data_IF_790119754812
#
_entry.id   IF_790119754812
#
_cell.length_a   1.000
_cell.length_b   1.000
_cell.length_c   1.000
_cell.angle_alpha   90.00
_cell.angle_beta   90.00
_cell.angle_gamma   90.00
#
_symmetry.space_group_name_H-M   'P 1'
#
loop_
_entity.id
_entity.type
_entity.pdbx_description
1 polymer ?
#
# COMPACT_ATOMS: atom_id res chain seq x y z
N UNK A 1 7.39 6.61 19.17
CA UNK A 1 7.72 7.47 20.60
C UNK A 1 8.52 8.15 20.44
N UNK A 2 9.62 8.47 19.84
CA UNK A 2 10.70 9.46 19.79
C UNK A 2 10.21 11.21 19.08
N UNK A 3 9.42 10.67 17.97
CA UNK A 3 8.71 12.50 17.31
C UNK A 3 7.99 12.68 18.20
N UNK A 4 7.03 12.22 19.15
CA UNK A 4 5.95 12.25 19.67
C UNK A 4 5.49 13.49 20.36
N UNK A 5 6.63 13.66 21.10
CA UNK A 5 7.06 15.28 22.08
C UNK A 5 7.55 16.43 21.26
N UNK A 6 7.81 16.49 20.07
CA UNK A 6 8.24 17.29 19.15
C UNK A 6 7.79 18.61 19.02
N UNK A 7 5.53 18.45 18.79
CA UNK A 7 4.86 18.93 18.82
C UNK A 7 4.71 19.98 19.86
N UNK A 8 4.86 19.04 21.22
CA UNK A 8 5.03 20.04 22.55
C UNK A 8 5.84 20.79 22.98
N UNK A 9 7.13 20.74 22.37
CA UNK A 9 8.19 21.44 23.09
C UNK A 9 8.12 23.27 22.51
N UNK A 10 7.96 23.46 21.32
CA UNK A 10 7.26 24.78 20.85
C UNK A 10 6.38 25.73 21.76
N UNK A 11 4.73 24.95 21.98
CA UNK A 11 4.00 25.59 23.31
C UNK A 11 4.67 25.53 24.75
N UNK A 12 5.20 24.26 24.95
CA UNK A 12 5.66 24.41 26.24
C UNK A 12 6.95 25.42 26.40
N UNK A 13 7.31 26.00 25.24
CA UNK A 13 8.46 27.25 25.29
C UNK A 13 8.09 28.38 25.35
N UNK A 14 6.39 28.36 24.72
CA UNK A 14 5.38 30.13 24.66
C UNK A 14 4.74 30.14 25.93
N UNK A 15 4.61 28.64 26.40
CA UNK A 15 3.75 29.43 28.00
C UNK A 15 4.81 29.40 28.86
N UNK A 16 5.91 29.13 29.28
CA UNK A 16 7.17 28.98 30.20
C UNK A 16 8.19 30.46 29.56
N UNK A 17 8.35 30.72 29.01
CA UNK A 17 9.81 31.46 28.15
C UNK A 17 8.82 33.16 28.43
N UNK A 18 7.72 33.18 27.67
CA UNK A 18 6.62 34.34 27.68
C UNK A 18 6.19 35.01 28.45
N UNK A 19 5.40 33.62 29.28
CA UNK A 19 4.16 34.03 30.29
C UNK A 19 4.49 33.59 32.32
N UNK A 20 5.99 33.09 32.16
CA UNK A 20 6.33 33.25 33.72
C UNK A 20 5.77 32.71 34.36
N UNK A 21 5.42 31.66 33.89
CA UNK A 21 4.88 30.13 34.64
C UNK A 21 5.53 29.32 35.11
N UNK A 22 6.21 28.93 36.05
CA UNK A 22 7.81 27.99 36.38
C UNK A 22 7.40 26.90 35.85
N UNK A 23 7.87 25.96 35.01
CA UNK A 23 7.57 24.68 35.07
C UNK A 23 8.75 23.56 34.79
N UNK A 24 8.51 22.54 34.76
CA UNK A 24 10.10 21.46 35.14
C UNK A 24 10.97 21.83 34.22
N UNK A 25 10.90 21.80 32.98
CA UNK A 25 11.90 22.12 32.16
C UNK A 25 12.95 23.19 31.73
N UNK A 26 12.44 24.50 32.59
CA UNK A 26 13.22 25.97 32.81
C UNK A 26 14.11 24.96 34.02
N UNK A 27 13.76 24.40 34.90
CA UNK A 27 14.30 23.52 36.39
C UNK A 27 15.17 22.55 35.97
N UNK A 28 14.59 21.67 35.16
CA UNK A 28 15.94 20.68 34.71
C UNK A 28 17.07 21.50 34.12
N UNK A 29 16.93 22.58 33.15
CA UNK A 29 18.34 22.80 32.69
C UNK A 29 19.10 24.16 33.30
N UNK A 30 18.28 24.60 34.53
CA UNK A 30 18.79 26.00 35.52
C UNK A 30 19.73 24.70 36.68
N UNK A 31 19.32 23.45 36.77
CA UNK A 31 20.14 22.34 37.38
C UNK A 31 21.13 22.08 37.05
N UNK A 32 21.31 22.54 35.56
CA UNK A 32 22.55 21.90 35.15
C UNK A 32 23.59 23.23 34.27
N UNK A 33 22.95 24.58 34.90
CA UNK A 33 23.63 25.86 34.04
C UNK A 33 24.11 26.60 35.43
N UNK A 34 25.43 26.72 35.28
CA UNK A 34 25.20 28.45 36.42
C UNK A 34 24.22 29.60 36.03
N UNK A 35 23.55 30.29 37.19
CA UNK A 35 22.35 31.22 37.76
C UNK A 35 22.76 32.10 36.45
N UNK A 36 24.64 32.70 36.04
CA UNK A 36 24.46 33.58 35.21
C UNK A 36 24.60 33.26 33.80
N UNK A 37 23.79 32.34 33.97
CA UNK A 37 23.68 31.44 32.08
C UNK A 37 22.38 31.61 31.75
N UNK A 38 21.16 32.14 33.38
CA UNK A 38 19.73 31.86 32.66
C UNK A 38 19.14 32.71 31.63
N UNK A 39 19.68 32.95 30.78
CA UNK A 39 19.20 34.25 29.80
C UNK A 39 18.32 33.96 28.53
N UNK A 40 17.48 34.18 28.04
CA UNK A 40 16.59 33.68 26.83
C UNK A 40 17.23 32.72 25.96
N UNK A 41 18.31 33.11 25.51
CA UNK A 41 19.02 32.60 24.51
C UNK A 41 19.39 31.29 25.06
N UNK A 42 20.06 30.92 26.12
CA UNK A 42 20.23 29.73 26.69
C UNK A 42 18.99 28.55 26.68
N UNK A 43 17.75 28.69 27.09
CA UNK A 43 16.80 28.08 26.69
C UNK A 43 16.07 27.91 25.44
N UNK A 44 16.30 28.80 24.91
CA UNK A 44 15.72 28.78 23.51
C UNK A 44 16.87 27.59 22.39
N UNK A 45 18.54 27.97 22.13
CA UNK A 45 19.37 26.88 22.33
C UNK A 45 19.25 25.52 22.71
N UNK A 46 18.69 25.74 23.88
CA UNK A 46 18.79 23.94 24.66
C UNK A 46 17.64 23.38 24.23
N UNK A 47 16.17 23.72 24.17
CA UNK A 47 14.96 23.30 23.27
C UNK A 47 15.41 23.00 21.98
N UNK A 48 16.41 23.78 21.42
CA UNK A 48 16.33 23.83 19.14
C UNK A 48 17.59 22.52 19.49
N UNK A 49 18.55 22.31 20.41
CA UNK A 49 19.01 20.88 20.11
C UNK A 49 18.41 20.00 20.78
N UNK A 50 17.56 20.07 21.72
CA UNK A 50 16.48 18.88 22.30
C UNK A 50 15.87 18.20 21.05
N UNK A 51 15.27 19.22 20.52
CA UNK A 51 13.95 19.24 19.28
C UNK A 51 14.99 18.40 17.84
N UNK A 52 16.17 19.23 17.58
CA UNK A 52 16.97 18.46 16.79
C UNK A 52 17.47 16.81 17.29
N UNK A 53 18.00 16.85 18.08
CA UNK A 53 18.17 15.57 18.84
C UNK A 53 17.47 14.40 18.60
N UNK A 54 16.19 14.83 19.26
CA UNK A 54 14.74 13.90 19.29
C UNK A 54 14.63 13.21 17.64
N UNK A 55 14.64 14.76 16.85
CA UNK A 55 14.33 14.46 15.11
C UNK A 55 15.47 13.61 14.49
N UNK A 56 16.60 13.32 14.75
CA UNK A 56 17.70 12.48 14.72
C UNK A 56 17.52 10.90 14.60
N UNK A 57 16.78 11.12 16.32
CA UNK A 57 16.80 9.88 16.64
C UNK A 57 16.02 9.09 16.27
N UNK A 58 14.84 9.90 16.19
CA UNK A 58 13.50 9.37 15.45
C UNK A 58 13.97 9.08 13.78
N UNK A 59 14.47 9.75 12.54
CA UNK A 59 15.03 9.60 11.92
C UNK A 59 15.83 8.20 11.77
N UNK A 60 16.76 7.75 12.26
CA UNK A 60 17.52 6.90 12.89
C UNK A 60 16.98 5.60 13.27
N UNK A 61 15.69 5.47 14.41
CA UNK A 61 15.01 4.76 14.30
C UNK A 61 14.03 4.08 13.31
N UNK A 62 13.50 5.31 12.46
CA UNK A 62 12.76 4.75 11.29
C UNK A 62 13.59 3.91 10.56
N UNK A 63 14.72 5.03 9.96
CA UNK A 63 15.57 3.92 8.71
C UNK A 63 16.04 2.49 9.20
N UNK A 64 15.85 2.30 11.02
CA UNK A 64 16.68 0.94 11.15
C UNK A 64 15.16 0.06 11.19
N UNK A 65 14.25 0.73 11.67
CA UNK A 65 13.09 -0.38 11.27
C UNK A 65 12.26 -0.41 9.91
N UNK A 66 12.47 0.75 8.96
CA UNK A 66 12.63 0.04 7.22
C UNK A 66 13.40 -0.90 6.49
N UNK A 67 15.02 -0.76 6.87
CA UNK A 67 15.66 -1.99 7.21
C UNK A 67 15.58 -3.43 7.56
N UNK A 68 15.02 -3.40 8.65
CA UNK A 68 14.20 -4.77 9.35
C UNK A 68 13.12 -5.71 8.52
N UNK A 69 12.41 -4.47 8.40
CA UNK A 69 10.90 -4.90 7.85
C UNK A 69 11.24 -5.18 6.32
N UNK A 70 11.99 -4.54 5.41
CA UNK A 70 12.83 -4.94 4.31
C UNK A 70 13.21 -6.10 4.57
N UNK A 71 14.49 -6.57 5.12
CA UNK A 71 15.14 -7.74 5.20
C UNK A 71 14.05 -9.02 5.29
N UNK A 72 13.06 -8.40 6.13
CA UNK A 72 12.18 -9.45 6.50
C UNK A 72 10.93 -9.70 5.29
N UNK A 73 10.56 -8.79 4.79
CA UNK A 73 9.72 -9.10 3.32
C UNK A 73 10.60 -9.71 2.20
N UNK A 74 11.70 -9.68 2.04
CA UNK A 74 12.70 -10.13 1.09
C UNK A 74 12.63 -11.52 0.96
N UNK A 75 13.03 -11.64 2.50
CA UNK A 75 13.04 -13.69 2.85
C UNK A 75 11.86 -13.96 3.43
N UNK A 76 10.59 -13.73 2.92
CA UNK A 76 9.43 -13.94 3.13
C UNK A 76 9.41 -14.65 1.67
N UNK A 77 9.45 -13.26 0.32
CA UNK A 77 8.89 -12.99 -0.83
C UNK A 77 10.06 -14.58 -1.60
N UNK A 78 11.30 -14.89 -1.32
CA UNK A 78 12.28 -16.01 -1.25
C UNK A 78 12.01 -16.69 -0.90
N UNK A 79 11.47 -17.00 0.36
CA UNK A 79 10.96 -18.77 0.37
C UNK A 79 9.78 -18.92 -0.15
N UNK A 80 8.68 -17.81 -0.30
CA UNK A 80 7.23 -17.94 -1.57
C UNK A 80 7.93 -18.26 -3.09
N UNK A 81 8.84 -17.76 -3.86
CA UNK A 81 9.30 -18.28 -4.81
C UNK A 81 9.98 -19.16 -4.94
N UNK A 82 11.12 -19.79 -4.28
CA UNK A 82 11.43 -21.11 -4.08
C UNK A 82 10.44 -22.54 -3.79
N UNK A 83 8.85 -21.79 -3.26
CA UNK A 83 8.16 -22.82 -2.99
C UNK A 83 7.43 -22.98 -4.26
N UNK A 84 7.25 -21.63 -5.24
CA UNK A 84 6.14 -21.90 -5.89
C UNK A 84 7.32 -22.76 -7.46
N UNK A 85 8.58 -22.39 -7.21
CA UNK A 85 9.25 -23.19 -8.19
C UNK A 85 9.15 -24.39 -7.94
N UNK A 86 9.52 -25.06 -6.44
CA UNK A 86 9.67 -26.39 -6.24
C UNK A 86 8.23 -27.07 -6.98
N UNK A 87 7.09 -25.94 -6.76
CA UNK A 87 5.68 -26.62 -7.28
C UNK A 87 5.47 -26.51 -8.63
N UNK A 88 6.48 -25.78 -9.30
CA UNK A 88 6.30 -25.86 -10.69
C UNK A 88 6.59 -27.37 -11.23
N UNK A 89 7.92 -28.14 -11.15
CA UNK A 89 8.04 -28.62 -11.63
C UNK A 89 7.36 -30.12 -11.67
N UNK A 90 6.23 -30.09 -10.49
CA UNK A 90 5.30 -31.12 -10.32
C UNK A 90 4.21 -31.10 -10.59
N UNK A 91 3.83 -29.77 -11.24
CA UNK A 91 2.08 -29.56 -11.41
C UNK A 91 1.85 -30.78 -13.13
N UNK A 92 0.86 -31.33 -13.24
CA UNK A 92 0.59 -32.12 -14.21
C UNK A 92 0.25 -30.65 -15.71
N UNK A 93 0.68 -31.27 -16.80
CA UNK A 93 1.11 -30.53 -17.79
C UNK A 93 -0.11 -29.99 -18.63
N UNK A 94 -1.21 -30.85 -18.28
CA UNK A 94 -2.82 -30.43 -18.77
C UNK A 94 -3.09 -29.46 -17.93
N UNK A 95 -2.73 -28.95 -16.80
CA UNK A 95 -3.31 -27.95 -15.38
C UNK A 95 -2.08 -26.60 -16.30
N UNK A 96 -0.81 -27.21 -16.32
CA UNK A 96 -0.13 -25.79 -16.90
C UNK A 96 -0.47 -24.95 -18.63
N UNK A 97 -0.89 -25.73 -19.51
CA UNK A 97 -1.66 -25.29 -20.78
C UNK A 97 -3.03 -24.51 -20.48
N UNK A 98 -3.14 -25.02 -19.21
CA UNK A 98 -4.54 -24.16 -19.04
C UNK A 98 -4.55 -22.54 -18.67
N UNK A 99 -3.10 -22.22 -17.47
CA UNK A 99 -2.70 -21.48 -16.88
C UNK A 99 -2.48 -20.12 -18.13
N UNK A 100 -1.33 -21.31 -18.90
CA UNK A 100 -0.03 -20.32 -19.43
C UNK A 100 0.70 -20.11 -19.58
N UNK A 101 2.19 -19.79 -19.75
CA UNK A 101 3.27 -19.56 -19.21
C UNK A 101 3.29 -17.77 -18.83
N UNK A 102 2.54 -16.83 -19.51
CA UNK A 102 2.39 -15.36 -19.25
C UNK A 102 1.90 -15.36 -18.08
N UNK A 103 0.57 -15.77 -17.66
CA UNK A 103 -0.47 -15.90 -16.05
C UNK A 103 0.69 -16.05 -15.08
N UNK A 104 1.99 -17.53 -15.47
CA UNK A 104 2.54 -18.11 -14.37
C UNK A 104 3.33 -16.80 -14.06
N UNK A 105 4.41 -16.11 -14.86
CA UNK A 105 5.20 -15.45 -14.97
C UNK A 105 4.60 -14.03 -14.26
N UNK A 106 3.31 -13.43 -14.28
CA UNK A 106 2.98 -12.66 -14.01
C UNK A 106 2.49 -12.91 -12.07
N UNK A 107 2.50 -13.89 -11.83
CA UNK A 107 2.18 -14.97 -10.43
C UNK A 107 3.60 -14.14 -9.33
N UNK A 108 4.50 -15.05 -10.69
CA UNK A 108 6.10 -14.94 -10.06
C UNK A 108 6.66 -13.24 -10.27
N UNK A 109 6.22 -12.66 -10.28
CA UNK A 109 6.41 -10.99 -10.34
C UNK A 109 5.63 -10.00 -9.90
N UNK A 110 4.44 -10.05 -10.26
CA UNK A 110 3.74 -8.88 -10.21
C UNK A 110 2.89 -9.27 -8.89
N UNK A 111 2.58 -10.14 -8.67
CA UNK A 111 1.95 -11.12 -7.48
C UNK A 111 2.55 -11.17 -6.38
N UNK A 112 4.13 -11.62 -6.44
CA UNK A 112 4.99 -11.44 -5.36
C UNK A 112 5.26 -9.97 -4.59
N UNK A 113 5.65 -9.25 -5.86
CA UNK A 113 6.26 -7.57 -5.71
C UNK A 113 4.77 -7.19 -5.08
N UNK A 114 3.42 -7.13 -5.12
CA UNK A 114 2.21 -6.88 -4.23
C UNK A 114 2.50 -7.27 -2.80
N UNK A 115 2.87 -8.68 -2.25
CA UNK A 115 3.06 -9.33 -1.51
C UNK A 115 4.49 -8.28 -0.50
N UNK A 116 5.67 -8.42 -1.28
CA UNK A 116 6.68 -7.97 -0.70
C UNK A 116 6.49 -6.37 -0.59
N UNK A 117 5.71 -5.57 -0.75
CA UNK A 117 4.98 -3.54 -0.92
C UNK A 117 4.07 -3.65 0.21
N UNK A 118 3.57 -5.09 0.47
CA UNK A 118 2.59 -4.82 1.77
C UNK A 118 3.72 -5.04 2.83
N UNK A 119 3.98 -5.75 2.72
CA UNK A 119 5.33 -6.84 3.83
C UNK A 119 6.12 -5.51 4.14
N UNK A 120 6.79 -5.04 3.47
CA UNK A 120 7.68 -4.49 3.62
C UNK A 120 7.27 -2.69 3.79
N UNK A 121 6.37 -1.92 3.53
CA UNK A 121 6.21 -0.71 2.85
C UNK A 121 4.98 -0.67 4.37
N UNK A 122 4.09 -1.28 4.10
CA UNK A 122 2.70 -1.20 4.82
C UNK A 122 2.42 -1.63 5.84
N UNK A 123 3.12 -3.17 6.38
CA UNK A 123 2.76 -3.46 7.32
C UNK A 123 3.85 -2.43 8.57
N UNK A 124 5.17 -2.23 8.47
CA UNK A 124 6.29 -1.42 8.66
C UNK A 124 5.49 0.33 9.25
N UNK A 125 4.97 0.85 7.84
CA UNK A 125 4.31 1.93 8.21
C UNK A 125 2.82 1.76 9.06
N UNK A 126 1.96 0.47 9.41
CA UNK A 126 1.25 0.90 10.24
C UNK A 126 1.71 0.79 11.96
N UNK A 127 2.79 -0.17 11.90
CA UNK A 127 3.73 -0.11 13.04
C UNK A 127 4.04 1.35 13.41
N UNK A 128 4.21 2.06 12.56
CA UNK A 128 5.01 3.80 13.34
C UNK A 128 3.67 4.13 13.23
N UNK A 129 2.47 4.25 12.54
CA UNK A 129 1.36 4.87 12.48
C UNK A 129 0.60 4.55 13.91
N UNK A 130 0.26 3.11 14.17
CA UNK A 130 -0.48 3.06 15.68
C UNK A 130 0.30 3.50 16.72
N UNK A 131 1.77 3.13 16.73
CA UNK A 131 2.65 3.54 17.92
C UNK A 131 2.68 4.87 17.64
N UNK A 132 2.63 5.99 16.83
CA UNK A 132 2.48 7.13 17.33
C UNK A 132 1.04 7.67 17.68
N UNK A 133 -0.23 7.11 16.92
CA UNK A 133 -1.15 7.37 17.33
C UNK A 133 -1.85 7.23 18.85
N UNK A 134 -1.01 5.69 19.42
CA UNK A 134 -1.03 5.97 21.17
C UNK A 134 0.07 7.09 21.99
N UNK A 135 1.15 6.98 20.95
CA UNK A 135 1.77 7.95 21.50
C UNK A 135 1.50 9.50 21.92
N UNK A 136 0.46 9.78 21.03
CA UNK A 136 -0.22 11.14 20.64
C UNK A 136 -1.47 11.13 21.57
N UNK A 137 -2.25 9.84 21.72
CA UNK A 137 -3.53 9.78 22.01
C UNK A 137 -2.93 9.82 23.82
N UNK A 138 -1.71 9.60 24.43
CA UNK A 138 -1.51 9.34 25.73
C UNK A 138 -0.94 10.76 25.84
N UNK A 139 0.07 11.57 25.24
CA UNK A 139 0.21 13.13 25.56
C UNK A 139 -1.35 13.57 25.77
N UNK A 140 -2.42 13.87 24.66
CA UNK A 140 -3.95 14.24 24.51
C UNK A 140 -4.60 14.02 25.53
N UNK A 141 -4.03 12.67 26.51
CA UNK A 141 -4.92 11.91 27.50
C UNK A 141 -4.59 12.86 28.90
N UNK A 142 -3.29 13.03 28.70
CA UNK A 142 -2.53 13.71 30.07
C UNK A 142 -2.85 15.28 29.57
N UNK A 143 -3.07 15.69 29.23
CA UNK A 143 -3.06 17.69 29.13
C UNK A 143 -4.94 17.72 29.37
N UNK A 144 -5.66 16.82 28.62
CA UNK A 144 -7.22 17.02 28.45
C UNK A 144 -8.15 16.22 28.24
N UNK A 145 -8.25 15.14 29.35
CA UNK A 145 -8.83 13.51 28.56
C UNK A 145 -10.14 13.64 28.12
N UNK A 146 -10.94 15.15 28.46
CA UNK A 146 -12.55 15.18 27.18
C UNK A 146 -12.18 15.42 26.00
N UNK A 147 -11.34 16.03 25.71
CA UNK A 147 -10.43 16.47 24.22
C UNK A 147 -10.24 15.33 23.52
N UNK A 148 -9.14 14.60 24.33
CA UNK A 148 -8.64 13.56 24.08
C UNK A 148 -9.39 12.22 23.54
N UNK A 149 -10.47 12.50 24.64
CA UNK A 149 -11.42 11.19 23.97
C UNK A 149 -12.69 11.48 22.84
N UNK A 150 -12.67 13.10 22.60
CA UNK A 150 -13.18 13.24 21.27
C UNK A 150 -12.51 13.29 19.67
N UNK A 151 -11.22 14.04 19.94
CA UNK A 151 -10.34 13.38 19.25
C UNK A 151 -10.43 12.43 18.60
N UNK A 152 -9.78 11.20 19.51
CA UNK A 152 -9.79 9.41 19.46
C UNK A 152 -10.66 9.11 18.79
N UNK A 153 -12.27 9.75 19.12
CA UNK A 153 -13.27 8.55 18.51
C UNK A 153 -13.74 9.62 17.04
N UNK A 154 -13.16 10.39 16.99
CA UNK A 154 -13.46 11.03 15.55
C UNK A 154 -12.78 10.66 14.59
N UNK A 155 -11.18 10.12 14.49
CA UNK A 155 -10.38 9.08 14.06
C UNK A 155 -10.98 8.32 13.53
N UNK A 156 -11.69 7.38 13.81
CA UNK A 156 -12.13 6.19 13.21
C UNK A 156 -13.67 6.53 12.40
N UNK A 157 -14.23 7.34 12.58
CA UNK A 157 -15.54 8.24 11.83
C UNK A 157 -14.40 9.09 10.69
N UNK A 158 -13.43 9.81 10.39
CA UNK A 158 -12.72 9.95 9.67
C UNK A 158 -12.39 9.13 8.37
N UNK A 159 -11.53 7.91 9.19
CA UNK A 159 -11.36 6.53 8.38
C UNK A 159 -12.91 6.17 7.87
N UNK A 160 -13.38 6.42 8.49
CA UNK A 160 -15.09 5.85 7.87
C UNK A 160 -15.49 6.59 6.77
N UNK A 161 -15.53 7.52 6.27
CA UNK A 161 -16.10 8.62 5.94
C UNK A 161 -15.49 8.74 4.73
N UNK A 162 -13.47 9.04 4.95
CA UNK A 162 -12.64 8.34 4.00
C UNK A 162 -13.08 7.07 3.17
N UNK A 163 -13.03 5.95 4.02
CA UNK A 163 -12.95 5.11 2.80
C UNK A 163 -14.29 5.19 2.14
N UNK A 164 -15.38 5.56 2.57
CA UNK A 164 -16.92 6.01 1.69
C UNK A 164 -16.90 6.49 0.38
N UNK A 165 -15.91 7.41 0.45
CA UNK A 165 -15.40 8.69 -0.55
C UNK A 165 -14.64 7.77 -1.30
N UNK A 166 -13.29 7.10 -1.13
CA UNK A 166 -12.46 6.06 -1.84
C UNK A 166 -13.56 5.01 -2.53
N UNK A 167 -14.78 4.09 -1.54
CA UNK A 167 -14.89 3.16 -2.69
C UNK A 167 -16.05 3.78 -3.78
N UNK A 168 -16.32 4.99 -4.62
CA UNK A 168 -16.77 5.64 -5.50
C UNK A 168 -15.41 5.60 -6.57
N UNK A 169 -14.24 6.07 -6.29
CA UNK A 169 -13.56 6.24 -7.14
C UNK A 169 -12.79 4.42 -7.63
N UNK A 170 -13.24 3.91 -7.06
CA UNK A 170 -12.69 2.50 -7.42
C UNK A 170 -13.82 1.87 -8.21
N UNK A 171 -15.06 2.55 -8.49
CA UNK A 171 -15.67 2.14 -9.95
C UNK A 171 -14.96 2.65 -11.31
N UNK A 172 -14.64 3.79 -11.14
CA UNK A 172 -14.28 4.54 -12.46
C UNK A 172 -12.72 3.75 -12.52
N UNK A 173 -11.44 3.61 -11.75
CA UNK A 173 -10.77 2.55 -12.29
C UNK A 173 -10.79 1.28 -12.96
N UNK A 174 -12.24 0.49 -12.69
CA UNK A 174 -12.53 -0.45 -12.97
C UNK A 174 -12.69 -0.47 -14.78
N UNK A 175 -13.09 1.02 -15.27
CA UNK A 175 -13.66 1.31 -16.68
C UNK A 175 -11.88 0.96 -17.05
N UNK A 176 -11.05 1.87 -16.77
CA UNK A 176 -9.27 1.91 -17.22
C UNK A 176 -9.21 0.77 -17.66
N UNK A 177 -9.05 -0.04 -17.01
CA UNK A 177 -8.06 -1.97 -17.17
C UNK A 177 -8.75 -2.58 -17.75
N UNK A 178 -10.14 -2.11 -18.31
CA UNK A 178 -10.83 -2.97 -18.89
C UNK A 178 -10.39 -2.36 -20.56
N UNK A 179 -10.41 -1.21 -21.03
CA UNK A 179 -10.23 -0.85 -21.99
C UNK A 179 -8.64 -1.12 -22.22
N UNK A 180 -7.56 -1.02 -21.60
CA UNK A 180 -6.57 -1.72 -21.49
C UNK A 180 -6.54 -3.30 -22.27
N UNK A 181 -7.10 -3.65 -21.51
CA UNK A 181 -7.01 -5.42 -21.30
C UNK A 181 -7.66 -5.61 -22.94
N UNK A 182 -8.96 -4.88 -23.30
CA UNK A 182 -9.46 -5.13 -24.81
C UNK A 182 -8.63 -5.02 -25.68
N UNK A 183 -7.37 -3.68 -25.74
CA UNK A 183 -6.39 -3.50 -26.37
C UNK A 183 -5.53 -4.41 -26.76
N UNK A 184 -4.87 -4.97 -25.51
CA UNK A 184 -4.15 -5.93 -25.15
C UNK A 184 -4.26 -7.56 -25.86
N UNK A 185 -5.23 -7.67 -26.02
CA UNK A 185 -6.37 -8.71 -26.41
C UNK A 185 -6.54 -8.81 -27.93
N UNK A 186 -6.74 -7.75 -28.76
CA UNK A 186 -6.88 -7.42 -30.17
C UNK A 186 -5.21 -7.29 -30.97
N UNK A 187 -4.38 -6.79 -29.95
CA UNK A 187 -3.39 -6.92 -30.50
C UNK A 187 -2.44 -7.99 -30.24
N UNK A 188 -2.36 -8.96 -29.51
CA UNK A 188 -2.48 -10.24 -29.23
C UNK A 188 -2.78 -10.98 -30.71
N UNK A 189 -3.98 -11.28 -30.51
CA UNK A 189 -4.91 -11.88 -31.63
C UNK A 189 -4.71 -11.46 -32.72
N UNK A 190 -3.80 -10.72 -33.18
CA UNK A 190 -3.39 -9.78 -34.30
C UNK A 190 -2.30 -10.48 -35.15
N UNK A 191 -0.82 -10.51 -33.79
CA UNK A 191 0.25 -10.83 -33.63
C UNK A 191 0.45 -12.27 -34.10
N UNK A 192 -0.67 -13.21 -33.06
CA UNK A 192 -0.63 -14.39 -33.45
C UNK A 192 -0.97 -15.13 -34.77
N UNK A 193 -1.96 -14.30 -35.44
CA UNK A 193 -2.55 -14.59 -36.71
C UNK A 193 -1.83 -14.00 -38.44
N UNK A 194 -0.54 -12.77 -37.46
CA UNK A 194 0.15 -12.34 -38.36
C UNK A 194 0.35 -13.28 -40.12
N UNK A 195 1.05 -14.29 -39.44
CA UNK A 195 1.42 -15.30 -41.01
C UNK A 195 0.24 -16.16 -41.84
N UNK A 196 -1.23 -16.22 -40.99
CA UNK A 196 -2.12 -15.82 -41.64
C UNK A 196 -2.33 -15.40 -42.43
N UNK A 197 -2.23 -13.63 -42.10
CA UNK A 197 -2.81 -12.49 -42.32
C UNK A 197 -2.10 -12.32 -43.85
N UNK A 198 -0.60 -12.52 -43.74
CA UNK A 198 0.11 -12.50 -44.82
C UNK A 198 -0.30 -13.17 -45.90
N UNK A 199 -0.78 -15.22 -45.41
CA UNK A 199 -0.62 -15.44 -46.78
C UNK A 199 -1.92 -15.24 -47.19
N UNK A 200 -3.25 -14.34 -46.67
CA UNK A 200 -3.83 -14.08 -47.66
C UNK A 200 -4.13 -12.52 -48.08
N UNK A 201 -2.81 -12.33 -48.15
CA UNK A 201 -2.40 -10.86 -48.58
C UNK A 201 -3.56 -9.87 -47.81
N UNK A 202 -3.81 -10.18 -46.91
CA UNK A 202 -4.75 -8.73 -46.40
C UNK A 202 -4.47 -8.09 -45.35
N UNK A 203 -3.26 -8.10 -45.40
CA UNK A 203 -2.59 -7.28 -43.52
C UNK A 203 -3.07 -5.48 -44.19
N UNK A 204 -3.24 -4.87 -44.88
CA UNK A 204 -3.95 -3.79 -45.10
C UNK A 204 -5.00 -3.30 -44.56
N UNK A 205 -6.14 -4.70 -44.65
CA UNK A 205 -7.50 -4.62 -43.84
C UNK A 205 -7.03 -4.51 -42.51
N UNK A 206 -6.53 -5.91 -42.20
CA UNK A 206 -6.86 -5.83 -40.82
C UNK A 206 -5.50 -5.04 -39.96
N UNK A 207 -4.33 -4.57 -40.56
CA UNK A 207 -3.96 -3.20 -39.98
C UNK A 207 -4.46 -2.18 -39.79
N UNK A 208 -5.62 -2.08 -40.73
CA UNK A 208 -6.60 -0.96 -40.82
C UNK A 208 -7.38 -1.43 -39.61
N UNK A 209 -7.65 -2.24 -38.92
CA UNK A 209 -8.60 -2.44 -38.03
C UNK A 209 -8.21 -2.91 -36.58
N UNK A 210 -6.86 -2.96 -36.63
CA UNK A 210 -5.92 -2.50 -35.51
C UNK A 210 -5.89 -1.06 -35.57
N UNK A 211 -5.49 -0.42 -36.55
CA UNK A 211 -5.25 1.04 -36.50
C UNK A 211 -6.87 1.78 -35.65
N UNK A 212 -7.90 1.39 -36.14
CA UNK A 212 -9.51 2.21 -36.06
C UNK A 212 -9.35 1.91 -34.42
N UNK A 213 -9.17 0.45 -34.07
CA UNK A 213 -9.06 -0.03 -32.16
C UNK A 213 -7.98 1.28 -32.01
N UNK A 214 -6.86 1.28 -32.42
CA UNK A 214 -6.04 1.94 -31.63
C UNK A 214 -6.70 4.08 -31.54
N UNK A 215 -7.42 4.27 -32.83
CA UNK A 215 -7.87 5.25 -32.58
C UNK A 215 -9.07 5.51 -31.72
N UNK A 216 -9.85 4.51 -31.19
CA UNK A 216 -10.72 4.13 -30.32
C UNK A 216 -10.14 4.15 -29.07
N UNK A 217 -8.57 3.53 -28.79
CA UNK A 217 -7.94 3.72 -27.83
C UNK A 217 -7.64 5.27 -27.55
N UNK A 218 -7.46 6.01 -28.69
CA UNK A 218 -6.55 7.19 -28.43
C UNK A 218 -7.70 8.32 -27.63
N UNK A 219 -9.10 8.25 -28.34
CA UNK A 219 -10.10 8.63 -27.95
C UNK A 219 -10.75 7.88 -26.12
N UNK A 220 -10.66 7.29 -26.22
CA UNK A 220 -11.28 6.74 -24.81
C UNK A 220 -10.05 6.71 -23.56
N UNK A 221 -8.94 6.17 -24.29
CA UNK A 221 -7.84 6.40 -22.97
C UNK A 221 -7.44 7.77 -22.84
N UNK A 222 -7.64 8.41 -23.61
CA UNK A 222 -7.54 10.05 -23.65
C UNK A 222 -8.21 10.49 -22.72
N UNK A 223 -9.78 10.34 -23.12
CA UNK A 223 -10.69 10.58 -22.17
C UNK A 223 -10.74 9.86 -20.90
N UNK A 224 -10.12 8.43 -20.18
CA UNK A 224 -10.05 7.86 -19.13
C UNK A 224 -9.24 8.94 -18.54
N UNK A 225 -7.99 9.01 -19.09
CA UNK A 225 -6.49 9.49 -18.42
C UNK A 225 -7.39 11.29 -17.70
N UNK A 226 -7.76 11.89 -18.53
CA UNK A 226 -7.76 13.41 -17.33
C UNK A 226 -8.94 13.30 -16.81
N UNK A 227 -10.18 12.20 -17.88
CA UNK A 227 -11.34 12.38 -16.23
C UNK A 227 -11.26 11.23 -14.70
N UNK A 228 -9.90 9.89 -14.97
CA UNK A 228 -9.78 9.55 -13.73
C UNK A 228 -8.52 10.31 -12.81
N UNK A 229 -7.96 11.06 -13.53
CA UNK A 229 -6.82 12.20 -13.09
C UNK A 229 -7.53 12.94 -12.20
N UNK A 230 -8.57 13.73 -12.68
CA UNK A 230 -9.69 14.60 -12.08
C UNK A 230 -10.22 14.03 -11.05
N UNK A 231 -11.06 13.04 -10.96
CA UNK A 231 -12.08 12.58 -10.32
C UNK A 231 -11.32 11.89 -9.18
N UNK A 232 -9.64 11.59 -9.49
CA UNK A 232 -8.55 11.44 -8.03
C UNK A 232 -8.74 12.90 -7.61
N UNK A 233 -7.90 13.86 -8.08
CA UNK A 233 -7.92 15.25 -7.65
C UNK A 233 -9.57 15.71 -6.73
N UNK A 234 -10.47 15.56 -6.86
CA UNK A 234 -11.53 16.03 -6.30
C UNK A 234 -11.55 15.42 -5.28
N UNK A 235 -11.02 13.47 -5.35
CA UNK A 235 -11.57 12.60 -4.37
C UNK A 235 -10.30 13.22 -3.33
N UNK A 236 -9.67 13.66 -3.75
CA UNK A 236 -8.59 13.99 -2.50
C UNK A 236 -9.02 15.35 -1.69
N UNK A 237 -9.06 16.27 -2.44
CA UNK A 237 -9.92 17.34 -2.65
C UNK A 237 -11.05 17.03 -0.79
N UNK A 238 -11.92 16.65 -1.56
CA UNK A 238 -13.27 15.86 -0.45
C UNK A 238 -12.62 15.51 1.06
N UNK A 239 -11.31 14.79 0.68
CA UNK A 239 -11.03 13.99 1.30
C UNK A 239 -10.20 15.38 2.73
N UNK A 240 -9.65 16.18 1.97
CA UNK A 240 -8.64 17.48 2.76
C UNK A 240 -9.89 18.38 2.97
N UNK A 241 -10.95 18.72 2.53
CA UNK A 241 -12.05 19.43 2.98
C UNK A 241 -12.69 18.84 4.22
N UNK A 242 -12.79 17.12 4.02
CA UNK A 242 -13.88 16.86 5.54
C UNK A 242 -12.42 16.48 6.51
N UNK A 243 -11.46 16.72 6.35
CA UNK A 243 -10.46 16.44 7.34
C UNK A 243 -10.29 18.22 7.86
N UNK A 244 -10.53 18.82 7.20
CA UNK A 244 -10.02 20.45 7.68
C UNK A 244 -11.85 20.75 8.52
N UNK A 245 -12.66 20.52 7.88
CA UNK A 245 -14.19 20.61 8.43
C UNK A 245 -14.04 19.79 10.31
N UNK A 246 -13.25 18.56 10.24
CA UNK A 246 -12.96 17.67 11.36
C UNK A 246 -12.20 18.75 11.88
N UNK A 247 -10.94 19.22 11.82
CA UNK A 247 -10.07 20.57 12.41
C UNK A 247 -10.53 21.55 12.81
N UNK A 248 -11.45 22.03 12.34
CA UNK A 248 -12.33 23.58 12.75
C UNK A 248 -13.35 22.43 13.79
N UNK A 249 -14.40 21.82 13.88
CA UNK A 249 -14.63 21.07 14.84
C UNK A 249 -14.11 20.74 16.42
N UNK A 250 -12.53 20.47 16.25
CA UNK A 250 -11.39 20.12 17.36
C UNK A 250 -11.26 21.85 17.31
N UNK A 251 -11.01 22.44 16.80
CA UNK A 251 -10.75 23.56 17.15
C UNK A 251 -11.68 24.53 18.36
N UNK A 252 -12.70 24.51 17.86
CA UNK A 252 -14.04 25.01 18.09
C UNK A 252 -14.05 24.31 19.48
N UNK A 253 -13.66 23.06 19.68
CA UNK A 253 -13.92 22.34 21.21
C UNK A 253 -12.73 22.87 22.00
N UNK A 254 -11.66 23.26 21.35
CA UNK A 254 -10.70 24.11 22.13
C UNK A 254 -11.14 24.92 22.53
N UNK A 255 -11.75 25.93 22.17
CA UNK A 255 -11.50 27.01 22.34
C UNK A 255 -12.53 26.95 23.73
N UNK A 256 -13.80 26.37 23.76
CA UNK A 256 -14.72 26.32 24.90
C UNK A 256 -14.26 25.52 25.65
N UNK A 257 -13.00 24.76 25.82
CA UNK A 257 -12.30 24.41 27.33
C UNK A 257 -11.42 25.21 27.54
N UNK A 258 -11.54 25.33 28.98
CA UNK A 258 -10.40 26.13 29.92
C UNK A 258 -8.87 25.89 29.54
N UNK A 259 -8.44 25.79 28.43
CA UNK A 259 -7.06 25.58 28.27
C UNK A 259 -6.01 26.40 27.86
N UNK A 260 -5.08 26.27 28.50
CA UNK A 260 -3.80 27.70 28.63
C UNK A 260 -3.49 28.02 26.73
N UNK A 261 -2.90 29.11 26.62
CA UNK A 261 -2.74 29.46 24.99
C UNK A 261 -1.62 28.09 24.50
N UNK A 262 -0.77 27.65 25.33
CA UNK A 262 0.46 26.50 25.01
C UNK A 262 -0.12 25.26 24.67
N UNK A 263 -1.15 24.79 25.46
CA UNK A 263 -1.99 23.73 25.13
C UNK A 263 -2.67 23.61 23.96
N UNK A 264 -3.76 24.94 23.71
CA UNK A 264 -4.51 25.09 22.53
C UNK A 264 -3.41 24.79 21.44
N UNK A 265 -1.87 25.67 21.50
CA UNK A 265 -1.17 25.32 20.66
C UNK A 265 -0.53 23.87 20.05
N UNK A 266 -0.34 23.25 21.45
CA UNK A 266 0.16 21.77 21.37
C UNK A 266 -1.06 20.83 20.91
N UNK A 267 -2.37 21.60 20.93
CA UNK A 267 -3.25 20.61 20.60
C UNK A 267 -3.19 20.92 19.13
N UNK A 268 -3.29 21.76 18.41
CA UNK A 268 -2.77 22.01 17.08
C UNK A 268 -1.39 21.36 16.15
N UNK A 269 -0.89 21.06 17.41
CA UNK A 269 0.47 20.65 16.50
C UNK A 269 0.09 19.17 16.47
N UNK A 270 -0.38 18.56 17.36
CA UNK A 270 -0.78 17.01 17.69
C UNK A 270 -1.69 16.79 16.39
N UNK A 271 -3.16 17.90 16.12
CA UNK A 271 -3.71 17.04 14.83
C UNK A 271 -3.45 17.27 13.83
N UNK A 272 -2.39 18.21 13.52
CA UNK A 272 -1.21 18.29 12.48
C UNK A 272 -0.48 16.74 12.01
N UNK A 273 0.42 16.76 13.19
CA UNK A 273 0.88 15.47 13.26
C UNK A 273 0.31 14.10 12.79
N UNK A 274 -0.74 13.91 13.52
CA UNK A 274 -1.74 13.11 13.24
C UNK A 274 -2.16 12.57 11.71
N UNK A 275 -2.18 13.79 11.10
CA UNK A 275 -2.34 13.65 9.47
C UNK A 275 -1.70 12.52 9.16
N UNK A 276 -0.61 12.02 8.81
CA UNK A 276 0.11 11.04 8.30
C UNK A 276 -0.14 10.06 8.81
N UNK A 277 -0.06 9.62 10.14
CA UNK A 277 -0.58 8.06 10.50
C UNK A 277 -2.00 8.00 10.02
N UNK A 278 -2.92 9.09 9.84
CA UNK A 278 -4.20 8.54 9.69
C UNK A 278 -4.37 7.65 7.95
N UNK A 279 -3.58 8.64 7.30
CA UNK A 279 -3.38 8.87 5.83
C UNK A 279 -2.70 7.06 5.57
N UNK A 280 -1.77 7.00 6.40
CA UNK A 280 -1.06 5.47 6.04
C UNK A 280 -2.07 4.36 6.46
N UNK A 281 -2.85 4.44 7.90
CA UNK A 281 -4.02 3.41 7.89
C UNK A 281 -4.71 3.28 6.65
N UNK A 282 -5.26 4.83 6.23
CA UNK A 282 -6.20 4.30 4.82
C UNK A 282 -5.24 3.89 3.35
N UNK A 283 -4.00 4.37 3.33
CA UNK A 283 -3.03 2.91 2.64
C UNK A 283 -3.13 2.10 2.44
N UNK A 284 -2.98 1.87 3.70
CA UNK A 284 -2.86 0.15 4.23
C UNK A 284 -4.21 -0.87 3.54
N UNK A 285 -5.31 -0.24 3.68
CA UNK A 285 -6.40 -0.85 3.04
C UNK A 285 -6.12 -1.17 1.79
N UNK A 286 -5.97 -0.53 0.96
CA UNK A 286 -5.52 -0.27 -0.28
C UNK A 286 -4.91 -1.62 -0.36
N UNK A 287 -3.41 -1.44 0.11
CA UNK A 287 -2.36 -2.74 0.04
C UNK A 287 -2.78 -3.68 0.10
N UNK A 288 -3.49 -4.16 1.51
CA UNK A 288 -4.28 -5.26 2.21
C UNK A 288 -5.00 -5.90 0.88
N UNK A 289 -6.11 -5.55 0.49
CA UNK A 289 -6.57 -5.59 -0.74
C UNK A 289 -5.86 -6.26 -2.12
N UNK A 290 -5.06 -5.39 -2.55
CA UNK A 290 -4.19 -6.15 -3.51
C UNK A 290 -3.12 -6.90 -3.13
N UNK A 291 -2.92 -7.32 -1.66
CA UNK A 291 -1.99 -8.02 -1.26
C UNK A 291 -2.84 -9.24 -1.15
N UNK A 292 -4.26 -9.44 -0.56
CA UNK A 292 -4.93 -10.59 -0.49
C UNK A 292 -5.68 -11.22 -1.66
N UNK A 293 -5.62 -10.39 -2.82
CA UNK A 293 -6.00 -11.05 -4.39
C UNK A 293 -4.54 -11.52 -4.64
N UNK A 294 -3.39 -11.35 -4.90
CA UNK A 294 -2.12 -11.88 -4.95
C UNK A 294 -1.94 -12.92 -4.11
N UNK A 295 -2.00 -13.11 -3.33
CA UNK A 295 -2.35 -14.43 -2.73
C UNK A 295 -3.17 -15.65 -2.73
N UNK A 296 -4.42 -14.96 -3.01
CA UNK A 296 -5.49 -15.62 -3.83
C UNK A 296 -4.97 -16.38 -4.95
N UNK A 297 -4.07 -15.54 -5.72
CA UNK A 297 -4.09 -16.14 -7.32
C UNK A 297 -2.08 -17.07 -7.09
N UNK A 298 -1.49 -16.44 -5.93
CA UNK A 298 -0.77 -18.17 -5.87
C UNK A 298 -1.09 -19.05 -5.22
N UNK A 299 -1.91 -18.92 -3.94
CA UNK A 299 -2.39 -20.06 -3.71
C UNK A 299 -3.07 -20.99 -4.33
N UNK A 300 -4.10 -20.57 -5.55
CA UNK A 300 -4.67 -21.02 -6.67
C UNK A 300 -3.56 -21.45 -7.80
N UNK A 301 -2.35 -21.85 -7.51
CA UNK A 301 -1.17 -21.88 -8.58
C UNK A 301 -0.32 -23.00 -8.14
N UNK A 302 -0.80 -22.92 -6.43
CA UNK A 302 0.26 -23.74 -5.57
C UNK A 302 -0.59 -25.28 -5.45
N UNK A 303 -2.15 -24.81 -5.32
CA UNK A 303 -3.28 -25.53 -5.13
C UNK A 303 -3.13 -26.55 -6.28
N UNK A 304 -2.64 -26.84 -7.85
CA UNK A 304 -2.80 -27.02 -9.24
C UNK A 304 -2.60 -28.85 -8.47
N UNK A 305 -3.37 -29.51 -9.85
CA UNK A 305 -2.91 -30.92 -9.11
C UNK A 305 -1.68 -31.33 -9.39
N UNK A 306 -1.04 -32.65 -9.38
CA UNK A 306 0.21 -32.82 -9.66
C UNK A 306 0.15 -33.90 -10.45
N UNK A 307 1.23 -33.99 -11.50
CA UNK A 307 1.75 -34.88 -12.41
C UNK A 307 1.58 -36.39 -12.10
N UNK A 308 0.37 -37.49 -12.41
CA UNK A 308 0.87 -38.91 -11.34
C UNK A 308 2.03 -39.03 -11.74
N UNK A 309 2.44 -39.61 -10.70
CA UNK A 309 3.91 -40.83 -10.78
C UNK A 309 3.75 -41.76 -11.22
N UNK A 310 3.89 -41.44 -12.49
CA UNK A 310 3.99 -43.44 -12.93
C UNK A 310 5.03 -44.16 -11.53
N UNK A 311 4.71 -44.94 -10.51
CA UNK A 311 6.13 -45.55 -10.32
C UNK A 311 6.90 -46.16 -11.35
N UNK A 312 8.24 -45.96 -11.07
CA UNK A 312 9.68 -45.74 -11.23
C UNK A 312 9.91 -47.45 -11.68
N UNK A 313 9.05 -48.49 -12.19
CA UNK A 313 9.30 -50.02 -11.94
C UNK A 313 10.33 -49.89 -12.93
N UNK A 314 11.86 -50.20 -12.10
CA UNK A 314 12.51 -50.38 -13.35
C UNK A 314 13.00 -51.10 -14.35
N UNK A 315 12.41 -50.27 -15.42
CA UNK A 315 12.01 -51.21 -16.61
C UNK A 315 13.49 -51.61 -16.94
N UNK A 316 13.59 -53.01 -17.02
CA UNK A 316 14.58 -54.17 -17.11
C UNK A 316 13.87 -53.82 -18.86
N UNK A 317 14.99 -53.06 -19.69
CA UNK A 317 14.68 -52.65 -21.13
C UNK A 317 14.56 -54.44 -21.71
N UNK A 318 13.68 -55.24 -21.88
CA UNK A 318 13.61 -56.09 -22.56
C UNK A 318 13.02 -55.78 -24.03
N UNK A 319 14.27 -55.79 -24.49
CA UNK A 319 14.40 -55.15 -26.37
C UNK A 319 13.06 -56.10 -26.65
N UNK A 320 12.15 -55.44 -26.43
CA UNK A 320 10.86 -56.60 -27.32
C UNK A 320 10.86 -55.77 -28.91
N UNK A 321 10.87 -56.20 -29.86
CA UNK A 321 11.04 -55.38 -31.03
C UNK A 321 9.18 -55.82 -31.78
N UNK A 322 8.79 -54.92 -31.18
CA UNK A 322 7.54 -54.47 -32.77
C UNK A 322 6.17 -55.11 -31.33
N UNK A 323 6.14 -53.85 -30.66
CA UNK A 323 4.55 -54.10 -30.14
C UNK A 323 3.96 -52.39 -30.43
N UNK A 324 3.00 -52.17 -31.49
CA UNK A 324 2.38 -51.39 -31.75
C UNK A 324 1.32 -51.50 -30.83
N UNK A 325 1.12 -51.57 -30.09
CA UNK A 325 -0.37 -51.13 -29.41
C UNK A 325 -0.71 -49.85 -29.72
N UNK A 326 -1.95 -49.54 -30.64
CA UNK A 326 -2.89 -48.33 -30.82
C UNK A 326 -3.22 -47.49 -29.34
N UNK A 327 -2.14 -47.06 -29.15
CA UNK A 327 -2.39 -45.94 -27.87
C UNK A 327 -3.71 -44.79 -28.78
N UNK A 328 -4.74 -44.90 -27.90
CA UNK A 328 -6.01 -44.11 -28.12
C UNK A 328 -5.64 -42.77 -27.51
N UNK A 329 -4.45 -41.74 -27.73
CA UNK A 329 -4.23 -40.52 -27.27
C UNK A 329 -5.49 -39.69 -27.15
N UNK A 330 -6.37 -39.68 -26.00
CA UNK A 330 -7.17 -38.57 -26.20
C UNK A 330 -6.86 -37.32 -25.05
N UNK A 331 -6.52 -36.68 -26.53
CA UNK A 331 -6.45 -35.66 -26.25
C UNK A 331 -7.64 -34.00 -25.27
N UNK A 332 -7.45 -34.05 -23.89
CA UNK A 332 -8.49 -33.38 -23.17
C UNK A 332 -8.64 -32.25 -23.56
N UNK A 333 -10.04 -32.11 -24.49
CA UNK A 333 -9.90 -30.89 -25.35
C UNK A 333 -10.48 -29.58 -24.13
N UNK A 334 -9.43 -28.32 -24.58
CA UNK A 334 -9.25 -27.17 -24.02
C UNK A 334 -11.12 -26.68 -23.34
N UNK A 335 -11.36 -27.15 -22.24
CA UNK A 335 -12.65 -26.31 -22.09
C UNK A 335 -12.40 -24.50 -22.02
N UNK A 336 -13.33 -24.58 -23.12
CA UNK A 336 -14.14 -23.37 -23.27
C UNK A 336 -14.62 -22.94 -21.94
N UNK A 337 -14.03 -22.28 -21.34
CA UNK A 337 -15.31 -21.56 -20.32
C UNK A 337 -15.54 -20.24 -20.70
N UNK A 338 -16.75 -20.64 -22.33
CA UNK A 338 -17.42 -19.44 -22.44
C UNK A 338 -18.27 -19.69 -21.75
N UNK A 339 -18.78 -18.76 -20.86
CA UNK A 339 -20.01 -18.13 -20.19
C UNK A 339 -20.36 -18.89 -19.29
N UNK A 340 -20.42 -18.30 -17.74
CA UNK A 340 -22.05 -18.14 -17.14
C UNK A 340 -21.69 -16.99 -15.43
N UNK A 341 -22.46 -15.52 -16.25
CA UNK A 341 -22.21 -14.32 -15.22
C UNK A 341 -20.73 -13.46 -15.21
#
# INVERSE_FOLDING_TARGET
MAAVPVPLLLPLMVDEVLLHHPAKFVGTIAGWTPASWHGPLLFIGAALLLTVTLRLTYILLNVLQARTFSLLAKEVVYTIRVRMLNRLSKIALSEFETVGSGRVTSHFVTDLNAIDSFLGASISGLVVSVLTLIGVAAVLFWMHWQLALFILLLNPVVILFSTQLGKRVKDLKKHENRAFEVFQEALAETLDALTQIRAMNREKHYLARVADKAAEIRQHAAAFAWKSDAMSRISFFVFLAGFDAFRALAMLMVVYSNLSIGEMLAVFGYLWFMMTPVQDLVNLQYAGYAANAALGRINALLGMRDEPQLPVESAVLRRNPSVHRRAHCRHRPRSRQLRLR
#
